data_IF_794164186062
#
_entry.id   IF_794164186062
#
_cell.length_a   1.000
_cell.length_b   1.000
_cell.length_c   1.000
_cell.angle_alpha   90.00
_cell.angle_beta   90.00
_cell.angle_gamma   90.00
#
_symmetry.space_group_name_H-M   'P 1'
#
loop_
_entity.id
_entity.type
_entity.pdbx_description
1 polymer ?
#
# COMPACT_ATOMS: atom_id res chain seq x y z
N UNK A 1 -11.15 -4.56 -0.91
CA UNK A 1 -9.33 -5.13 -0.38
C UNK A 1 -8.61 -4.75 -1.90
N UNK A 2 -9.01 -4.85 -2.85
CA UNK A 2 -8.40 -4.60 -4.21
C UNK A 2 -8.36 -2.73 -4.41
N UNK A 3 -7.88 -2.51 -4.67
CA UNK A 3 -7.79 -0.73 -4.49
C UNK A 3 -8.10 0.12 -3.37
N UNK A 4 -8.03 -0.63 -2.07
CA UNK A 4 -7.46 -0.02 -1.02
C UNK A 4 -6.91 0.39 -0.74
N UNK A 5 -6.63 1.42 0.56
CA UNK A 5 -5.00 2.00 0.95
C UNK A 5 -4.89 1.27 2.32
N UNK A 6 -3.73 1.36 2.15
CA UNK A 6 -3.43 0.43 2.85
C UNK A 6 -1.87 0.87 4.01
N UNK A 7 -1.56 0.27 5.12
CA UNK A 7 -0.24 0.57 5.50
C UNK A 7 0.42 -0.45 5.70
N UNK A 8 1.34 -0.90 4.98
CA UNK A 8 2.02 -2.11 5.13
C UNK A 8 3.68 -2.12 5.37
N UNK A 9 4.21 -2.80 6.16
CA UNK A 9 5.30 -3.08 6.33
C UNK A 9 5.92 -3.42 5.51
N UNK A 10 7.61 -3.43 4.81
CA UNK A 10 7.96 -4.25 4.52
C UNK A 10 9.26 -5.06 5.44
N UNK A 11 9.59 -6.63 4.82
CA UNK A 11 10.09 -7.32 5.99
C UNK A 11 11.68 -6.32 6.18
N UNK A 12 12.66 -6.27 5.55
CA UNK A 12 13.74 -5.66 5.47
C UNK A 12 13.68 -4.07 5.82
N UNK A 13 12.76 -3.76 6.19
CA UNK A 13 12.73 -1.80 6.88
C UNK A 13 11.82 -1.78 7.53
N UNK A 14 12.24 -1.39 9.11
CA UNK A 14 11.75 -1.15 10.04
C UNK A 14 10.12 0.07 9.98
N UNK A 15 10.57 0.22 8.59
CA UNK A 15 9.32 1.63 8.59
C UNK A 15 7.85 1.12 8.05
N UNK A 16 6.73 1.41 8.62
CA UNK A 16 5.47 1.47 7.51
C UNK A 16 5.46 2.39 6.53
N UNK A 17 4.66 2.32 5.35
CA UNK A 17 4.41 2.52 4.43
C UNK A 17 3.28 2.62 4.26
N UNK A 18 3.02 4.10 3.73
CA UNK A 18 0.98 4.21 3.40
C UNK A 18 1.19 3.99 1.72
N UNK A 19 0.31 2.90 1.37
CA UNK A 19 0.66 2.36 -0.56
C UNK A 19 -0.94 2.02 -0.80
N UNK A 20 -1.47 1.85 -2.21
CA UNK A 20 -2.63 1.40 -2.60
C UNK A 20 -2.14 -0.14 -2.98
N UNK A 21 -3.16 -1.13 -2.36
CA UNK A 21 -2.75 -2.22 -2.64
C UNK A 21 -3.82 -2.41 -3.95
N UNK A 22 -3.05 -3.01 -4.69
CA UNK A 22 -3.59 -3.51 -6.53
C UNK A 22 -3.43 -5.13 -6.16
N UNK A 23 -4.46 -5.53 -6.49
CA UNK A 23 -4.01 -7.43 -6.83
C UNK A 23 -4.95 -7.33 -8.68
N UNK A 24 -3.86 -8.15 -9.39
CA UNK A 24 -4.03 -8.36 -10.85
C UNK A 24 -3.56 -9.16 -11.09
N UNK A 25 -4.73 -10.12 -12.08
CA UNK A 25 -4.50 -11.66 -12.25
C UNK A 25 -3.58 -12.75 -11.26
N UNK A 26 -4.30 -12.60 -9.83
CA UNK A 26 -4.13 -13.05 -8.84
C UNK A 26 -2.34 -12.80 -7.96
N UNK A 27 -1.81 -11.51 -8.78
CA UNK A 27 -0.61 -10.75 -8.37
C UNK A 27 -1.51 -10.33 -7.12
N UNK A 28 -0.02 -9.45 -6.27
CA UNK A 28 -0.35 -8.88 -5.66
C UNK A 28 0.89 -7.58 -5.54
N UNK A 29 0.21 -6.36 -5.41
CA UNK A 29 1.15 -5.06 -5.53
C UNK A 29 0.91 -4.04 -4.51
N UNK A 30 2.13 -3.23 -4.07
CA UNK A 30 1.73 -1.57 -3.75
C UNK A 30 2.05 -1.12 -4.49
N UNK A 31 1.07 0.03 -5.08
CA UNK A 31 1.29 1.32 -5.80
C UNK A 31 1.19 2.54 -4.69
N UNK A 32 2.16 3.44 -5.14
CA UNK A 32 2.71 4.89 -4.81
C UNK A 32 1.30 5.77 -5.39
N UNK A 33 0.68 6.66 -4.47
CA UNK A 33 0.32 7.50 -4.36
C UNK A 33 0.46 8.39 -5.43
N UNK A 34 1.58 9.08 -5.71
CA UNK A 34 2.45 9.40 -6.72
C UNK A 34 2.01 8.00 -8.13
N UNK A 35 1.17 8.43 -9.20
CA UNK A 35 1.59 7.56 -10.48
C UNK A 35 2.60 7.22 -10.80
N UNK A 36 3.92 8.39 -10.97
CA UNK A 36 5.19 8.29 -11.50
C UNK A 36 5.91 6.82 -10.90
N UNK A 37 5.97 6.19 -9.57
CA UNK A 37 6.47 5.70 -8.97
C UNK A 37 6.41 4.27 -9.24
N UNK A 38 7.32 3.09 -9.21
CA UNK A 38 6.76 2.17 -9.88
C UNK A 38 5.87 1.26 -8.74
N UNK A 39 5.39 -0.12 -9.00
CA UNK A 39 4.39 -0.72 -8.46
C UNK A 39 5.67 -1.94 -7.76
N UNK A 40 5.43 -1.98 -6.79
CA UNK A 40 6.25 -2.68 -5.67
C UNK A 40 5.44 -4.02 -5.87
N UNK A 41 6.23 -5.08 -6.28
CA UNK A 41 5.21 -7.07 -6.05
C UNK A 41 5.29 -7.30 -4.14
N UNK A 42 4.39 -7.93 -4.24
CA UNK A 42 3.93 -8.60 -2.67
C UNK A 42 4.27 -9.84 -2.91
N UNK A 43 5.61 -10.33 -2.26
CA UNK A 43 6.22 -12.03 -2.63
C UNK A 43 6.99 -12.45 -1.90
N UNK A 44 6.19 -12.35 -0.60
CA UNK A 44 6.45 -12.61 0.98
C UNK A 44 7.52 -10.95 1.85
N UNK A 45 7.52 -10.88 0.92
CA UNK A 45 9.03 -8.95 1.07
C UNK A 45 7.41 -8.16 2.59
N UNK A 46 6.89 -8.26 2.09
CA UNK A 46 5.84 -7.02 3.12
C UNK A 46 4.49 -7.66 3.22
N UNK A 47 4.16 -7.33 4.69
CA UNK A 47 2.65 -7.71 5.70
C UNK A 47 1.90 -6.21 5.41
N UNK A 48 0.87 -6.69 5.27
CA UNK A 48 -0.16 -5.47 5.40
C UNK A 48 -0.52 -5.20 6.67
N UNK A 49 -0.78 -3.94 7.21
CA UNK A 49 -0.94 -3.65 9.01
C UNK A 49 -2.00 -3.44 9.36
N UNK A 50 -2.76 -3.03 7.97
CA UNK A 50 -3.98 -1.94 8.35
C UNK A 50 -4.43 -1.66 7.16
N UNK A 51 -5.90 -1.53 6.70
CA UNK A 51 -6.83 -0.76 5.62
C UNK A 51 -7.21 0.92 6.27
N UNK A 52 -6.44 1.73 5.07
CA UNK A 52 -7.27 3.05 5.81
C UNK A 52 -9.02 3.39 5.32
N UNK A 53 -9.89 3.35 5.99
CA UNK A 53 -11.06 3.66 6.07
C UNK A 53 -11.74 5.21 6.26
N UNK A 54 -11.05 5.74 6.47
CA UNK A 54 -11.38 7.56 6.32
C UNK A 54 -9.95 8.40 6.39
N UNK A 55 -10.64 9.28 5.41
CA UNK A 55 -9.46 10.75 5.39
C UNK A 55 -9.95 11.91 5.75
N UNK A 56 -9.16 12.51 6.53
CA UNK A 56 -9.96 14.01 6.69
C UNK A 56 -8.96 15.22 6.27
N UNK A 57 -9.54 15.88 5.59
CA UNK A 57 -8.50 16.88 5.57
C UNK A 57 -9.07 18.86 5.85
N UNK A 58 -8.20 18.79 6.37
CA UNK A 58 -8.73 20.22 7.44
C UNK A 58 -8.37 21.46 6.69
N UNK A 59 -9.09 22.10 6.11
CA UNK A 59 -8.70 23.40 5.16
C UNK A 59 -8.93 24.51 6.60
N UNK A 60 -7.79 25.38 6.56
CA UNK A 60 -7.66 26.47 7.04
C UNK A 60 -8.28 27.89 6.59
#
# INVERSE_FOLDING_TARGET
>A
MNGSLVIAKLLDDNEATFKKLIIDAGHKYLKGLNPAWPMVPINGNCTIIGVAVEAKMRFL
#
